data_IF_578699927189
#
_entry.id   IF_578699927189
#
_cell.length_a   1.000
_cell.length_b   1.000
_cell.length_c   1.000
_cell.angle_alpha   90.00
_cell.angle_beta   90.00
_cell.angle_gamma   90.00
#
_symmetry.space_group_name_H-M   'P 1'
#
loop_
_entity.id
_entity.type
_entity.pdbx_description
1 polymer ?
#
# COMPACT_ATOMS: atom_id res chain seq x y z
N UNK A 1 -2.75 -10.48 -1.92
CA UNK A 1 -4.14 -10.18 -1.88
C UNK A 1 -5.14 -10.21 -0.77
N UNK A 2 -4.64 -11.76 -0.28
CA UNK A 2 -5.55 -12.25 0.88
C UNK A 2 -6.00 -11.34 2.64
N UNK A 3 -4.39 -10.51 2.88
CA UNK A 3 -5.02 -9.79 3.71
C UNK A 3 -5.52 -8.65 4.18
N UNK A 4 -5.31 -8.00 2.95
CA UNK A 4 -6.32 -6.42 3.10
C UNK A 4 -7.82 -6.85 3.15
N UNK A 5 -8.75 -7.69 2.82
CA UNK A 5 -10.29 -8.33 3.02
C UNK A 5 -10.28 -8.69 4.82
N UNK A 6 -9.34 -9.49 4.93
CA UNK A 6 -9.45 -9.49 6.55
C UNK A 6 -9.20 -8.15 7.50
N UNK A 7 -8.16 -7.60 6.70
CA UNK A 7 -7.94 -6.00 7.43
C UNK A 7 -9.37 -5.06 7.43
N UNK A 8 -9.91 -5.10 6.64
CA UNK A 8 -10.91 -4.52 5.86
C UNK A 8 -12.24 -5.21 7.12
N UNK A 9 -12.06 -5.92 7.25
CA UNK A 9 -13.16 -7.05 7.75
C UNK A 9 -13.18 -6.63 9.76
N UNK A 10 -12.02 -6.90 10.11
CA UNK A 10 -11.28 -6.05 11.58
C UNK A 10 -11.92 -4.56 11.96
N UNK A 11 -11.64 -3.79 10.77
CA UNK A 11 -11.73 -3.05 11.28
C UNK A 11 -13.15 -1.85 11.06
N UNK A 12 -14.04 -2.30 10.04
CA UNK A 12 -15.40 -1.95 9.69
C UNK A 12 -16.30 -2.55 9.95
N UNK A 13 -16.17 -3.97 10.26
CA UNK A 13 -16.96 -5.09 10.65
C UNK A 13 -17.55 -5.54 9.15
N UNK A 14 -18.64 -6.80 9.14
CA UNK A 14 -19.04 -7.25 8.12
C UNK A 14 -20.13 -6.62 7.25
N UNK A 15 -20.55 -5.56 8.36
CA UNK A 15 -21.73 -4.75 7.26
C UNK A 15 -20.86 -4.12 5.90
N UNK A 16 -21.03 -4.38 4.87
CA UNK A 16 -21.09 -3.47 3.73
C UNK A 16 -19.34 -3.84 3.51
N UNK A 17 -18.88 -5.47 3.65
CA UNK A 17 -17.53 -5.72 3.64
C UNK A 17 -17.17 -5.21 2.17
N UNK A 18 -17.82 -5.79 0.87
CA UNK A 18 -17.56 -5.36 0.08
C UNK A 18 -17.51 -4.10 -0.96
N UNK A 19 -18.24 -2.98 -0.32
CA UNK A 19 -17.70 -1.70 -0.30
C UNK A 19 -16.92 -1.31 -0.05
N UNK A 20 -16.43 -1.48 1.55
CA UNK A 20 -15.62 -1.22 2.51
C UNK A 20 -14.21 -1.75 1.57
N UNK A 21 -14.17 -2.67 1.25
CA UNK A 21 -12.94 -3.26 0.65
C UNK A 21 -12.68 -3.22 -0.83
N UNK A 22 -13.71 -2.58 -1.56
CA UNK A 22 -13.65 -2.23 -2.91
C UNK A 22 -13.08 -1.04 -2.83
N UNK A 23 -13.50 -0.07 -1.83
CA UNK A 23 -12.54 1.53 -1.50
C UNK A 23 -11.24 1.38 -1.46
N UNK A 24 -10.34 0.41 -0.46
CA UNK A 24 -9.45 0.14 -0.23
C UNK A 24 -8.39 -0.48 -0.83
N UNK A 25 -9.24 -1.27 -2.27
CA UNK A 25 -8.34 -1.71 -3.47
C UNK A 25 -8.56 -0.81 -4.38
N UNK A 26 -9.11 -0.14 -4.19
CA UNK A 26 -8.98 0.92 -5.23
C UNK A 26 -7.55 1.76 -4.94
N UNK A 27 -7.31 2.24 -4.15
CA UNK A 27 -5.83 2.39 -3.68
C UNK A 27 -4.71 1.43 -4.13
N UNK A 28 -4.78 0.29 -4.10
CA UNK A 28 -4.25 -0.58 -4.20
C UNK A 28 -3.69 -0.72 -5.82
N UNK A 29 -5.25 -0.78 -6.77
CA UNK A 29 -4.80 -0.58 -8.26
C UNK A 29 -4.20 0.69 -9.04
N UNK A 30 -4.40 1.95 -7.97
CA UNK A 30 -4.21 2.86 -8.65
C UNK A 30 -2.57 2.65 -8.87
N UNK A 31 -1.94 2.14 -7.46
CA UNK A 31 -0.71 2.29 -7.49
C UNK A 31 -0.15 1.22 -7.98
N UNK A 32 -0.63 -0.12 -8.59
CA UNK A 32 -0.35 -1.49 -8.83
C UNK A 32 -0.31 -0.91 -10.39
N UNK A 33 -1.43 -0.01 -11.46
CA UNK A 33 -1.44 0.30 -12.44
C UNK A 33 -0.31 1.51 -12.57
N UNK A 34 0.27 2.34 -11.70
CA UNK A 34 1.32 3.51 -11.31
C UNK A 34 2.62 2.72 -11.78
N UNK A 35 2.96 1.83 -10.81
CA UNK A 35 4.46 1.78 -10.38
C UNK A 35 5.03 1.27 -11.23
N UNK A 36 5.15 0.34 -12.41
CA UNK A 36 5.12 0.23 -13.04
C UNK A 36 5.93 1.13 -14.12
N UNK A 37 5.31 1.67 -14.18
CA UNK A 37 5.67 3.53 -15.75
C UNK A 37 6.47 4.20 -14.95
N UNK A 38 6.09 4.85 -13.39
CA UNK A 38 7.30 5.26 -12.81
C UNK A 38 8.34 4.23 -12.67
N UNK A 39 8.67 3.01 -12.45
CA UNK A 39 9.84 2.05 -12.35
C UNK A 39 10.48 2.49 -13.47
N UNK A 40 9.90 2.23 -14.71
CA UNK A 40 10.45 1.75 -15.59
C UNK A 40 11.06 3.21 -16.24
N UNK A 41 10.49 5.04 -15.87
CA UNK A 41 10.77 5.92 -16.13
C UNK A 41 12.21 6.35 -15.43
N UNK A 42 12.15 6.04 -14.27
CA UNK A 42 13.07 5.82 -13.26
C UNK A 42 14.55 5.09 -14.18
N UNK A 43 14.44 4.19 -14.33
CA UNK A 43 15.36 3.44 -14.97
C UNK A 43 15.67 3.56 -16.03
N UNK A 44 15.04 4.15 -17.10
CA UNK A 44 15.06 4.80 -18.34
C UNK A 44 16.50 6.47 -18.06
N UNK A 45 15.66 7.32 -16.72
CA UNK A 45 16.14 8.34 -16.78
C UNK A 45 18.06 8.16 -15.59
N UNK A 46 18.09 6.95 -15.34
CA UNK A 46 19.43 6.51 -14.63
C UNK A 46 19.70 5.30 -15.20
N UNK A 47 20.33 5.61 -16.92
CA UNK A 47 21.02 4.60 -17.61
C UNK A 47 20.37 2.65 -17.58
N UNK A 48 19.36 2.40 -17.44
CA UNK A 48 18.63 0.90 -17.08
C UNK A 48 18.65 0.86 -15.72
N UNK A 49 19.19 1.83 -15.03
CA UNK A 49 19.76 1.54 -13.24
C UNK A 49 17.74 1.47 -12.60
N UNK A 50 17.87 0.71 -11.77
CA UNK A 50 16.74 0.50 -10.66
C UNK A 50 16.75 0.46 -9.56
N UNK A 51 18.18 1.05 -9.29
CA UNK A 51 18.43 1.14 -7.82
C UNK A 51 17.92 2.29 -7.20
N UNK A 52 17.92 2.78 -7.82
CA UNK A 52 16.40 5.07 -7.22
C UNK A 52 15.17 3.78 -7.31
N UNK A 53 14.85 3.56 -7.91
CA UNK A 53 13.02 2.81 -7.67
C UNK A 53 13.08 1.77 -6.69
N UNK A 54 14.08 1.28 -6.77
CA UNK A 54 14.39 -0.06 -4.78
C UNK A 54 14.71 0.83 -3.97
N UNK A 55 15.25 1.84 -4.02
CA UNK A 55 15.08 2.70 -3.07
C UNK A 55 13.97 3.33 -2.18
N UNK A 56 13.30 3.79 -3.36
CA UNK A 56 12.05 4.28 -3.50
C UNK A 56 10.94 3.66 -2.72
N UNK A 57 10.97 2.37 -3.13
CA UNK A 57 10.10 1.02 -2.73
C UNK A 57 10.18 0.92 -1.24
N UNK A 58 11.56 0.58 -0.69
CA UNK A 58 12.10 0.55 0.42
C UNK A 58 11.43 2.11 1.74
N UNK A 59 11.75 3.24 1.04
CA UNK A 59 11.43 4.09 2.06
C UNK A 59 9.46 3.84 2.05
N UNK A 60 8.85 4.16 1.31
CA UNK A 60 7.51 3.47 1.19
C UNK A 60 7.18 2.29 1.94
N UNK A 61 7.94 1.45 1.81
CA UNK A 61 7.44 0.18 2.64
C UNK A 61 7.46 0.34 3.93
N UNK A 62 9.31 1.23 4.67
CA UNK A 62 9.11 1.60 5.94
C UNK A 62 8.13 2.54 6.34
N UNK A 63 7.57 3.73 5.48
CA UNK A 63 6.36 4.21 5.77
C UNK A 63 5.15 3.51 6.29
N UNK A 64 4.68 2.65 5.36
CA UNK A 64 3.50 2.01 5.44
C UNK A 64 4.11 0.84 6.99
N UNK A 65 4.96 0.61 7.23
CA UNK A 65 5.10 -0.06 8.18
C UNK A 65 4.98 0.64 9.63
N UNK A 66 5.80 1.91 9.22
CA UNK A 66 5.66 2.99 10.30
C UNK A 66 4.18 3.05 11.27
N UNK A 67 3.08 3.57 9.58
CA UNK A 67 1.86 3.94 9.88
C UNK A 67 0.79 2.63 10.07
N UNK A 68 1.66 1.44 9.65
CA UNK A 68 0.39 0.29 10.71
C UNK A 68 1.24 0.35 12.31
N UNK A 69 1.68 -0.04 12.40
CA UNK A 69 2.34 0.48 14.26
C UNK A 69 1.77 1.50 14.62
N UNK A 70 2.00 2.78 14.21
CA UNK A 70 0.98 3.96 14.92
C UNK A 70 -0.56 3.50 14.96
N UNK A 71 -1.09 3.26 14.10
CA UNK A 71 -2.52 2.36 13.53
C UNK A 71 -2.51 1.64 15.04
N UNK A 72 -1.97 0.13 15.08
CA UNK A 72 -2.14 -0.35 16.00
C UNK A 72 -2.08 0.24 17.74
N UNK A 73 -1.39 0.74 17.84
CA UNK A 73 -1.35 1.49 19.31
C UNK A 73 -2.41 2.67 19.60
N UNK A 74 -3.16 3.44 18.38
CA UNK A 74 -3.99 4.10 18.48
C UNK A 74 -5.02 3.11 18.80
N UNK A 75 -5.52 1.95 17.81
CA UNK A 75 -6.42 1.25 17.79
C UNK A 75 -6.58 0.55 19.31
N UNK A 76 -5.27 0.09 19.85
CA UNK A 76 -5.77 -0.43 20.94
C UNK A 76 -6.16 0.31 22.31
N UNK A 77 -5.77 1.50 22.00
CA UNK A 77 -6.06 2.42 23.08
C UNK A 77 -7.67 3.21 22.98
N UNK A 78 -8.52 2.29 22.00
CA UNK A 78 -10.14 2.87 22.09
C UNK A 78 -10.59 1.95 22.39
#
# INVERSE_FOLDING_TARGET
MGVFPSIVMENYGPANQGVNYGIVFTGYSVAAYFAPSIASNIAVANNGSFSIAFYIAIILALAGLLLNFLYGKISQKA
#
